data_IF_683399764667
#
_entry.id   IF_683399764667
#
_cell.length_a   1.000
_cell.length_b   1.000
_cell.length_c   1.000
_cell.angle_alpha   90.00
_cell.angle_beta   90.00
_cell.angle_gamma   90.00
#
_symmetry.space_group_name_H-M   'P 1'
#
loop_
_entity.id
_entity.type
_entity.pdbx_description
1 polymer ?
#
# COMPACT_ATOMS: atom_id res chain seq x y z
N UNK A 1 -16.65 -25.35 -17.35
CA UNK A 1 -16.14 -24.00 -15.95
C UNK A 1 -16.01 -22.61 -16.51
N UNK A 2 -17.13 -21.92 -15.96
CA UNK A 2 -16.80 -20.86 -16.98
C UNK A 2 -15.72 -19.97 -16.68
N UNK A 3 -15.42 -18.61 -17.64
CA UNK A 3 -14.34 -18.34 -17.24
C UNK A 3 -15.06 -17.30 -15.71
N UNK A 4 -13.71 -16.94 -15.36
CA UNK A 4 -14.04 -15.82 -14.31
C UNK A 4 -14.53 -14.61 -14.61
N UNK A 5 -15.92 -13.83 -14.17
CA UNK A 5 -15.68 -12.21 -14.42
C UNK A 5 -15.11 -11.41 -14.48
N UNK A 6 -15.00 -10.62 -15.18
CA UNK A 6 -13.98 -9.30 -14.84
C UNK A 6 -14.48 -8.70 -14.13
N UNK A 7 -13.61 -8.82 -12.90
CA UNK A 7 -14.22 -7.61 -11.67
C UNK A 7 -13.78 -5.62 -12.18
N UNK A 8 -11.91 -6.23 -12.66
CA UNK A 8 -12.22 -4.72 -12.61
C UNK A 8 -10.60 -4.64 -13.64
N UNK A 9 -10.27 -3.89 -14.51
CA UNK A 9 -9.43 -3.47 -15.03
C UNK A 9 -9.03 -2.05 -14.71
N UNK A 10 -7.11 -1.74 -15.45
CA UNK A 10 -6.52 -0.27 -15.34
C UNK A 10 -6.05 -0.32 -16.45
N UNK A 11 -5.92 0.86 -16.71
CA UNK A 11 -4.69 1.37 -18.29
C UNK A 11 -3.65 2.37 -17.87
N UNK A 12 -2.46 2.60 -18.26
CA UNK A 12 -1.65 3.46 -17.90
C UNK A 12 -0.54 3.47 -19.70
N UNK A 13 -1.00 4.57 -19.79
CA UNK A 13 0.21 4.61 -21.36
C UNK A 13 1.82 5.10 -20.49
N UNK A 14 2.53 4.96 -20.84
CA UNK A 14 3.98 5.17 -20.62
C UNK A 14 5.07 5.15 -21.54
N UNK A 15 6.22 5.80 -21.57
CA UNK A 15 6.97 5.43 -22.71
C UNK A 15 7.73 4.03 -23.42
N UNK A 16 7.16 3.38 -22.66
CA UNK A 16 7.44 1.90 -22.88
C UNK A 16 6.32 1.48 -23.15
N UNK A 17 5.20 1.94 -23.74
CA UNK A 17 3.64 1.30 -23.98
C UNK A 17 2.93 1.45 -23.11
N UNK A 18 1.77 0.94 -23.89
CA UNK A 18 0.26 0.72 -23.04
C UNK A 18 0.81 -0.83 -22.03
N UNK A 19 0.19 -0.49 -20.39
CA UNK A 19 -0.06 -1.59 -19.61
C UNK A 19 -1.64 -1.30 -19.23
N UNK A 20 -2.01 -2.76 -19.43
CA UNK A 20 -3.29 -3.42 -18.87
C UNK A 20 -3.28 -4.32 -17.83
N UNK A 21 -4.02 -4.00 -16.72
CA UNK A 21 -3.98 -4.90 -15.73
C UNK A 21 -5.85 -5.48 -15.51
N UNK A 22 -5.62 -6.54 -15.70
CA UNK A 22 -7.48 -7.33 -15.58
C UNK A 22 -7.08 -8.09 -14.56
N UNK A 23 -8.62 -7.92 -13.50
CA UNK A 23 -8.45 -8.57 -12.67
C UNK A 23 -9.88 -9.72 -12.31
N UNK A 24 -9.84 -10.70 -12.32
CA UNK A 24 -10.79 -11.53 -12.49
C UNK A 24 -10.97 -12.14 -10.94
N UNK A 25 -12.23 -12.41 -10.38
CA UNK A 25 -12.84 -13.33 -9.60
C UNK A 25 -12.47 -12.00 -7.97
N UNK A 26 -13.19 -12.60 -6.93
CA UNK A 26 -13.32 -11.92 -5.56
C UNK A 26 -12.38 -12.51 -4.81
N UNK A 27 -12.45 -14.19 -4.28
CA UNK A 27 -11.26 -14.53 -3.38
C UNK A 27 -10.64 -15.60 -4.01
N UNK A 28 -10.97 -16.21 -5.12
CA UNK A 28 -9.48 -16.75 -5.86
C UNK A 28 -9.45 -15.98 -7.23
N UNK A 29 -7.97 -15.00 -7.16
CA UNK A 29 -7.96 -13.95 -8.19
C UNK A 29 -7.35 -14.01 -8.63
N UNK A 30 -7.80 -14.03 -9.88
CA UNK A 30 -6.33 -13.85 -10.76
C UNK A 30 -6.10 -12.42 -11.92
N UNK A 31 -5.20 -11.98 -11.33
CA UNK A 31 -4.35 -10.82 -12.06
C UNK A 31 -3.58 -11.38 -13.59
N UNK A 32 -4.47 -10.81 -14.39
CA UNK A 32 -3.62 -10.62 -15.63
C UNK A 32 -2.84 -9.44 -16.11
N UNK A 33 -1.24 -9.13 -16.25
CA UNK A 33 -1.24 -8.42 -17.01
C UNK A 33 -0.30 -8.12 -18.57
N UNK A 34 -0.80 -7.36 -19.06
CA UNK A 34 -0.79 -6.91 -20.53
C UNK A 34 0.00 -5.41 -20.93
N UNK A 35 1.00 -5.79 -21.84
CA UNK A 35 1.86 -4.65 -22.73
C UNK A 35 1.49 -4.64 -23.96
N UNK A 36 0.66 -3.72 -24.31
CA UNK A 36 0.57 -3.09 -25.65
C UNK A 36 -0.49 -4.50 -26.57
N UNK A 37 -1.26 -4.86 -25.63
CA UNK A 37 -2.00 -6.22 -25.92
C UNK A 37 -1.64 -7.61 -25.53
N UNK A 38 -0.18 -7.77 -25.61
CA UNK A 38 -0.10 -8.77 -25.14
C UNK A 38 0.17 -9.48 -23.66
N UNK A 39 -0.02 -10.59 -23.32
CA UNK A 39 -0.32 -11.07 -22.36
C UNK A 39 1.38 -11.29 -21.79
N UNK A 40 2.13 -10.09 -20.65
CA UNK A 40 3.40 -10.22 -19.98
C UNK A 40 3.34 -11.44 -18.52
N UNK A 41 2.25 -11.36 -17.80
CA UNK A 41 2.14 -12.13 -17.30
C UNK A 41 0.56 -12.74 -16.20
N UNK A 42 0.43 -13.64 -15.71
CA UNK A 42 -0.64 -14.29 -15.22
C UNK A 42 -0.38 -14.67 -13.97
N UNK A 43 -1.27 -14.31 -12.75
CA UNK A 43 -0.86 -14.72 -11.76
C UNK A 43 -2.09 -15.06 -10.37
N UNK A 44 -2.69 -15.93 -10.24
CA UNK A 44 -3.78 -16.52 -9.17
C UNK A 44 -3.08 -16.66 -7.77
N UNK A 45 -3.85 -15.87 -6.74
CA UNK A 45 -3.63 -16.20 -5.34
C UNK A 45 -4.94 -15.35 -4.51
N UNK A 46 -5.00 -15.64 -3.59
CA UNK A 46 -6.01 -15.28 -2.38
C UNK A 46 -5.31 -13.90 -1.86
N UNK A 47 -4.33 -13.31 -1.92
CA UNK A 47 -3.82 -12.77 -1.08
C UNK A 47 -4.26 -11.00 -1.48
N UNK A 48 -4.35 -10.15 -0.31
CA UNK A 48 -4.93 -8.79 -0.64
C UNK A 48 -3.51 -7.68 -0.96
N UNK A 49 -2.15 -8.50 -1.27
CA UNK A 49 -1.74 -7.75 -2.39
C UNK A 49 -0.77 -9.11 -2.82
N UNK A 50 -0.98 -8.31 -4.41
CA UNK A 50 -0.21 -9.58 -5.40
C UNK A 50 0.79 -8.72 -6.00
N UNK A 51 1.32 -8.94 -6.01
CA UNK A 51 2.99 -8.90 -7.12
C UNK A 51 2.46 -9.64 -8.30
N UNK A 52 3.43 -9.04 -9.30
CA UNK A 52 3.18 -10.17 -10.61
C UNK A 52 4.69 -9.25 -11.85
N UNK A 53 5.11 -10.20 -11.67
CA UNK A 53 6.28 -9.90 -12.48
C UNK A 53 6.35 -10.43 -13.46
N UNK A 54 7.28 -10.24 -15.04
CA UNK A 54 6.92 -10.65 -16.10
C UNK A 54 7.27 -12.06 -16.29
N UNK A 55 6.52 -12.54 -17.26
CA UNK A 55 7.33 -14.40 -17.68
C UNK A 55 6.26 -15.28 -16.10
N UNK A 56 5.40 -14.51 -15.21
CA UNK A 56 4.48 -15.29 -14.23
C UNK A 56 3.58 -16.31 -14.90
N UNK A 57 3.42 -17.30 -14.68
CA UNK A 57 2.39 -18.04 -15.32
C UNK A 57 2.18 -18.09 -16.66
N UNK A 58 3.08 -17.84 -17.69
CA UNK A 58 3.22 -17.86 -18.60
C UNK A 58 4.45 -19.06 -19.27
N UNK A 59 3.82 -20.01 -20.36
CA UNK A 59 4.86 -21.04 -21.21
C UNK A 59 6.24 -20.69 -21.04
N UNK A 60 7.26 -21.48 -21.45
CA UNK A 60 8.26 -21.33 -21.96
C UNK A 60 8.69 -20.19 -23.35
N UNK A 61 7.65 -20.90 -24.03
CA UNK A 61 7.37 -19.71 -25.86
C UNK A 61 6.93 -18.61 -25.75
N UNK A 62 6.27 -18.18 -24.79
CA UNK A 62 5.04 -16.99 -23.72
C UNK A 62 6.73 -16.14 -22.92
N UNK A 63 7.11 -16.80 -22.65
CA UNK A 63 8.06 -15.96 -21.76
C UNK A 63 9.56 -15.44 -22.57
N UNK A 64 10.06 -16.11 -23.69
CA UNK A 64 10.71 -15.77 -24.82
C UNK A 64 10.82 -14.97 -25.54
N UNK A 65 9.48 -14.36 -25.98
CA UNK A 65 8.83 -13.71 -26.54
C UNK A 65 8.23 -12.24 -25.67
N UNK A 66 8.64 -11.76 -24.81
CA UNK A 66 8.92 -11.10 -23.57
C UNK A 66 9.38 -9.56 -23.85
N UNK A 67 8.89 -8.43 -23.81
CA UNK A 67 9.81 -7.75 -23.67
C UNK A 67 10.77 -7.52 -22.65
N UNK A 68 11.56 -6.97 -22.91
CA UNK A 68 12.31 -6.53 -21.93
C UNK A 68 12.29 -5.56 -21.11
N UNK A 69 13.09 -5.36 -20.09
CA UNK A 69 13.06 -3.75 -18.95
C UNK A 69 11.73 -3.60 -18.13
N UNK A 70 10.87 -4.77 -18.59
CA UNK A 70 9.15 -4.68 -17.68
C UNK A 70 9.97 -4.58 -16.41
N UNK A 71 9.00 -4.23 -15.29
CA UNK A 71 9.12 -3.75 -14.27
C UNK A 71 8.29 -5.08 -13.59
N UNK A 72 7.42 -4.34 -12.19
CA UNK A 72 6.27 -5.30 -11.68
C UNK A 72 4.95 -4.58 -11.42
N UNK A 73 3.90 -5.17 -11.70
CA UNK A 73 2.81 -4.57 -11.17
C UNK A 73 2.28 -5.32 -9.83
N UNK A 74 1.73 -4.33 -8.89
CA UNK A 74 1.59 -4.39 -7.93
C UNK A 74 -0.18 -4.13 -7.68
N UNK A 75 -0.80 -4.92 -7.45
CA UNK A 75 -2.35 -5.14 -6.92
C UNK A 75 -2.55 -5.00 -6.30
N UNK A 76 -3.67 -4.09 -5.19
CA UNK A 76 -3.97 -3.45 -3.80
C UNK A 76 -5.47 -4.41 -3.82
N UNK A 77 -6.12 -5.45 -3.15
CA UNK A 77 -7.58 -5.44 -2.63
C UNK A 77 -7.47 -4.80 -1.20
N UNK A 78 -8.84 -4.51 -0.65
CA UNK A 78 -9.25 -4.88 0.37
C UNK A 78 -9.38 -6.16 1.25
N UNK A 79 -9.44 -5.92 1.84
CA UNK A 79 -9.81 -7.92 3.33
C UNK A 79 -10.96 -8.44 2.56
N UNK A 80 -11.48 -7.29 2.22
CA UNK A 80 -12.89 -8.19 1.43
C UNK A 80 -13.11 -8.40 0.09
N UNK A 81 -11.84 -8.61 -0.49
CA UNK A 81 -11.03 -8.90 -1.67
C UNK A 81 -11.86 -7.74 -3.16
N UNK A 82 -11.91 -6.93 -2.50
CA UNK A 82 -12.42 -5.69 -3.59
C UNK A 82 -11.49 -5.37 -4.47
N UNK A 83 -11.15 -5.18 -5.44
CA UNK A 83 -10.09 -4.67 -6.53
C UNK A 83 -10.04 -2.87 -5.99
N UNK A 84 -9.04 -2.67 -5.54
CA UNK A 84 -8.57 -0.87 -5.03
C UNK A 84 -7.56 -0.39 -6.17
N UNK A 85 -6.40 -0.79 -6.67
CA UNK A 85 -5.09 -0.05 -7.04
C UNK A 85 -4.58 -1.32 -7.45
N UNK A 86 -3.89 -0.82 -9.03
CA UNK A 86 -2.64 -1.20 -9.66
C UNK A 86 -1.87 -0.14 -9.40
N UNK A 87 -0.32 -0.74 -9.42
CA UNK A 87 0.29 0.44 -9.32
C UNK A 87 1.67 -0.59 -10.65
N UNK A 88 2.22 0.38 -11.00
CA UNK A 88 3.49 -0.27 -12.18
C UNK A 88 4.90 0.20 -11.42
N UNK A 89 5.81 -0.80 -11.48
CA UNK A 89 7.14 -0.50 -10.34
C UNK A 89 7.84 -0.75 -12.04
N UNK A 90 8.71 0.38 -11.96
CA UNK A 90 10.25 0.25 -13.06
C UNK A 90 10.73 -1.03 -12.44
N UNK A 91 11.37 -1.58 -13.28
CA UNK A 91 12.78 -2.81 -12.81
C UNK A 91 13.64 -2.62 -11.81
N UNK A 92 14.14 -1.20 -11.83
CA UNK A 92 14.81 -0.88 -10.47
C UNK A 92 14.12 -1.02 -9.32
N UNK A 93 12.71 0.00 -9.39
CA UNK A 93 12.04 -0.35 -8.41
C UNK A 93 11.62 -1.60 -7.49
N UNK A 94 11.24 -2.73 -8.65
CA UNK A 94 11.04 -3.64 -8.50
C UNK A 94 11.42 -4.50 -7.17
N UNK A 95 12.81 -4.43 -7.51
CA UNK A 95 13.94 -5.30 -6.95
C UNK A 95 13.97 -4.52 -4.95
N UNK A 96 13.84 -3.64 -5.65
CA UNK A 96 14.10 -2.63 -4.40
C UNK A 96 12.84 -2.67 -2.86
N UNK A 97 13.06 -2.08 -1.75
CA UNK A 97 11.93 -1.95 -0.54
C UNK A 97 11.52 -0.96 -1.14
N UNK A 98 11.07 -0.12 -1.97
CA UNK A 98 9.67 0.48 -2.84
C UNK A 98 8.83 -0.30 -2.87
N UNK A 99 9.03 -1.24 -3.72
CA UNK A 99 7.82 -2.35 -4.21
C UNK A 99 7.48 -2.94 -2.99
N UNK A 100 8.15 -3.36 -1.93
CA UNK A 100 8.11 -4.29 -0.31
C UNK A 100 7.02 -3.46 0.00
N UNK A 101 7.21 -1.84 -0.16
CA UNK A 101 6.30 -1.46 1.52
C UNK A 101 5.39 -0.73 0.39
N UNK A 102 4.95 -0.70 -0.79
CA UNK A 102 3.99 0.03 -1.96
C UNK A 102 4.46 1.04 -1.76
N UNK A 103 5.54 1.84 -1.70
CA UNK A 103 6.22 3.20 -2.03
C UNK A 103 6.50 3.58 -3.48
N UNK A 104 6.67 4.61 -4.26
CA UNK A 104 7.11 4.83 -5.29
C UNK A 104 6.31 3.96 -6.59
N UNK A 105 6.28 3.71 -7.53
CA UNK A 105 5.43 3.15 -8.68
C UNK A 105 4.75 4.29 -9.31
N UNK A 106 3.98 4.13 -10.22
CA UNK A 106 2.83 5.05 -10.70
C UNK A 106 1.52 3.89 -11.25
N UNK A 107 0.65 4.97 -9.97
CA UNK A 107 -0.75 3.80 -9.74
C UNK A 107 -0.90 4.36 -11.06
N UNK A 108 -2.05 2.91 -12.29
CA UNK A 108 -2.25 2.68 -13.18
C UNK A 108 -4.12 3.29 -13.05
N UNK A 109 -4.56 3.86 -13.94
CA UNK A 109 -6.19 4.33 -14.11
C UNK A 109 -7.14 3.10 -14.30
N UNK A 110 -7.80 3.64 -13.16
CA UNK A 110 -8.95 2.11 -13.92
C UNK A 110 -10.11 2.51 -14.08
N UNK A 111 -10.56 1.33 -15.08
CA UNK A 111 -11.56 1.22 -16.04
C UNK A 111 -13.01 2.51 -15.70
N UNK A 112 -13.14 3.53 -16.68
CA UNK A 112 -14.19 4.15 -16.43
C UNK A 112 -16.07 3.39 -16.50
N UNK A 113 -16.25 4.26 -15.19
CA UNK A 113 -17.90 3.89 -14.96
C UNK A 113 -17.24 2.05 -13.60
N UNK A 114 -16.04 1.62 -13.25
CA UNK A 114 -15.98 1.00 -12.48
C UNK A 114 -16.27 1.10 -11.18
N UNK A 115 -15.77 0.21 -10.30
CA UNK A 115 -15.79 0.64 -8.63
C UNK A 115 -15.41 1.42 -8.32
N UNK A 116 -14.23 0.76 -8.72
CA UNK A 116 -12.70 1.63 -8.23
C UNK A 116 -12.62 2.89 -8.66
N UNK A 117 -12.87 3.52 -9.99
CA UNK A 117 -13.24 4.81 -10.80
C UNK A 117 -14.20 5.44 -9.96
N UNK A 118 -15.24 4.99 -9.30
CA UNK A 118 -16.37 5.72 -8.57
C UNK A 118 -15.52 5.99 -7.18
N UNK A 119 -14.64 5.39 -6.37
CA UNK A 119 -14.25 5.14 -5.59
C UNK A 119 -13.11 6.58 -5.59
N UNK A 120 -12.32 6.51 -6.77
CA UNK A 120 -11.21 7.79 -7.09
C UNK A 120 -11.65 9.03 -6.98
N UNK A 121 -12.86 9.47 -7.54
CA UNK A 121 -13.64 10.43 -7.63
C UNK A 121 -14.31 11.03 -6.43
N UNK A 122 -15.04 9.71 -5.80
CA UNK A 122 -15.56 10.14 -4.50
C UNK A 122 -14.54 10.78 -3.09
N UNK A 123 -13.25 10.24 -3.09
CA UNK A 123 -11.98 10.54 -2.87
C UNK A 123 -11.49 11.96 -3.31
N UNK A 124 -11.21 11.92 -4.93
CA UNK A 124 -11.22 13.37 -4.79
C UNK A 124 -12.37 14.89 -4.80
N UNK A 125 -13.35 14.36 -4.87
CA UNK A 125 -14.24 15.16 -4.48
C UNK A 125 -14.39 15.56 -3.15
N UNK A 126 -13.77 14.94 -1.88
CA UNK A 126 -14.48 14.95 -0.05
C UNK A 126 -12.62 14.77 -0.28
N UNK A 127 -11.76 15.65 -0.34
CA UNK A 127 -10.72 14.97 0.34
C UNK A 127 -10.65 15.20 2.11
N UNK A 128 -11.29 16.21 2.44
CA UNK A 128 -11.52 16.53 3.75
C UNK A 128 -12.42 15.19 4.39
N UNK A 129 -13.03 15.58 4.16
CA UNK A 129 -14.34 14.15 4.83
C UNK A 129 -13.20 12.97 4.62
N UNK A 130 -12.83 12.53 3.40
CA UNK A 130 -11.74 11.17 3.79
C UNK A 130 -10.79 10.93 4.49
N UNK A 131 -10.36 11.90 4.49
CA UNK A 131 -9.24 12.21 6.05
C UNK A 131 -9.79 12.52 7.06
N UNK A 132 -10.93 12.81 7.19
CA UNK A 132 -11.56 12.90 8.87
C UNK A 132 -12.08 11.18 9.26
N UNK A 133 -12.64 10.71 8.08
CA UNK A 133 -13.23 9.15 8.71
C UNK A 133 -11.83 7.95 8.59
N UNK A 134 -10.83 8.36 7.54
CA UNK A 134 -9.65 7.75 7.88
C UNK A 134 -8.97 8.27 9.32
N UNK A 135 -9.23 9.59 9.94
CA UNK A 135 -8.55 9.59 11.24
C UNK A 135 -9.58 9.46 12.26
N UNK A 136 -10.95 9.39 12.27
CA UNK A 136 -12.01 8.86 13.10
C UNK A 136 -11.70 7.58 13.15
N UNK A 137 -11.54 6.52 12.27
CA UNK A 137 -11.45 5.09 12.31
C UNK A 137 -10.19 4.99 12.85
N UNK A 138 -8.78 5.40 12.60
CA UNK A 138 -7.71 5.39 13.58
C UNK A 138 -7.99 5.51 15.04
N UNK A 139 -8.71 6.44 15.31
CA UNK A 139 -8.78 7.09 16.80
C UNK A 139 -9.64 5.69 17.69
N UNK A 140 -11.05 5.01 16.47
CA UNK A 140 -11.34 4.21 17.15
C UNK A 140 -10.87 2.81 17.49
N UNK A 141 -9.67 2.57 16.96
CA UNK A 141 -9.14 1.57 17.06
C UNK A 141 -8.09 1.92 18.40
N UNK A 142 -7.50 2.85 18.94
CA UNK A 142 -7.54 3.36 20.66
C UNK A 142 -8.27 3.22 21.38
N UNK A 143 -9.67 4.21 21.05
CA UNK A 143 -10.18 4.32 22.33
C UNK A 143 -11.23 2.92 22.49
N UNK A 144 -11.47 2.02 21.62
CA UNK A 144 -12.42 1.50 21.57
C UNK A 144 -11.88 0.18 22.45
N UNK A 145 -10.62 -0.06 22.86
CA UNK A 145 -10.28 -1.05 23.86
C UNK A 145 -9.84 -0.47 25.09
N UNK A 146 -9.97 0.68 25.17
CA UNK A 146 -9.72 1.28 26.22
C UNK A 146 -11.20 1.82 26.94
N UNK A 147 -12.37 1.46 26.49
CA UNK A 147 -13.57 1.82 26.84
C UNK A 147 -14.01 0.38 27.23
N UNK A 148 -13.54 -0.62 26.36
CA UNK A 148 -13.62 -2.51 26.76
C UNK A 148 -12.61 -2.62 27.84
N UNK A 149 -11.80 -2.22 28.25
CA UNK A 149 -11.08 -2.53 29.19
C UNK A 149 -11.46 -1.66 30.71
N UNK A 150 -12.13 -0.68 30.61
CA UNK A 150 -12.46 0.47 31.19
C UNK A 150 -14.16 -0.29 32.09
N UNK A 151 -15.06 -0.78 31.16
CA UNK A 151 -16.02 -1.51 31.05
C UNK A 151 -16.39 -3.13 32.05
N UNK A 152 -14.71 -3.42 31.53
CA UNK A 152 -14.25 -4.52 32.34
C UNK A 152 -13.80 -4.37 33.88
N UNK A 153 -13.02 -4.10 33.84
CA UNK A 153 -12.40 -3.06 35.26
C UNK A 153 -14.07 -2.80 35.98
N UNK A 154 -14.62 -1.95 35.83
CA UNK A 154 -15.90 -1.40 36.15
C UNK A 154 -16.72 -2.85 36.62
N UNK A 155 -17.00 -3.98 35.65
CA UNK A 155 -17.90 -5.04 35.72
C UNK A 155 -17.28 -5.76 36.96
N UNK A 156 -15.61 -5.93 36.76
CA UNK A 156 -14.78 -6.81 37.64
C UNK A 156 -14.86 -6.63 38.96
N UNK A 157 -15.04 -4.84 39.40
CA UNK A 157 -15.42 -3.97 40.63
C UNK A 157 -16.61 -4.08 41.01
N UNK A 158 -17.86 -4.33 40.54
CA UNK A 158 -18.95 -3.85 40.63
C UNK A 158 -19.87 -5.40 40.65
N UNK A 159 -19.30 -6.80 40.23
CA UNK A 159 -19.98 -7.52 40.74
C UNK A 159 -19.05 -8.66 41.54
N UNK A 160 -20.35 -9.09 42.64
CA UNK A 160 -19.23 -10.04 43.63
C UNK A 160 -18.79 -10.95 43.03
N UNK A 161 -17.67 -11.32 42.68
CA UNK A 161 -17.26 -12.28 42.73
C UNK A 161 -17.39 -13.56 43.63
N UNK A 162 -17.52 -15.28 43.05
CA UNK A 162 -17.37 -16.41 44.02
C UNK A 162 -15.93 -15.79 44.52
N UNK A 163 -15.71 -16.20 45.95
CA UNK A 163 -14.67 -16.02 46.78
C UNK A 163 -13.77 -17.37 45.72
N UNK A 164 -12.76 -17.58 45.42
CA UNK A 164 -12.17 -18.62 44.64
C UNK A 164 -10.72 -18.65 45.69
N UNK A 165 -10.61 -19.60 46.38
CA UNK A 165 -9.72 -20.25 47.32
C UNK A 165 -8.45 -20.50 46.31
N UNK A 166 -7.49 -20.23 45.61
CA UNK A 166 -6.48 -20.07 44.73
C UNK A 166 -5.33 -20.63 45.85
N UNK A 167 -4.68 -22.00 45.37
CA UNK A 167 -3.08 -21.95 46.64
C UNK A 167 -1.85 -21.18 46.36
N UNK A 168 -1.66 -20.59 47.04
CA UNK A 168 -0.51 -19.59 47.46
C UNK A 168 0.82 -20.48 46.35
N UNK A 169 1.12 -19.46 45.23
CA UNK A 169 2.29 -20.03 44.46
C UNK A 169 3.44 -19.66 45.44
N UNK A 170 4.82 -19.92 45.98
CA UNK A 170 5.69 -19.34 46.49
C UNK A 170 6.68 -19.03 45.43
N UNK A 171 6.87 -17.40 45.31
CA UNK A 171 8.07 -17.00 44.55
C UNK A 171 9.25 -17.45 44.65
N UNK A 172 10.04 -17.36 44.12
CA UNK A 172 11.80 -17.76 44.13
C UNK A 172 12.17 -16.37 44.28
N UNK A 173 13.12 -16.24 45.51
CA UNK A 173 14.29 -14.98 45.75
C UNK A 173 15.05 -14.94 45.26
N UNK A 174 14.95 -13.91 44.44
CA UNK A 174 16.15 -13.37 43.68
C UNK A 174 17.25 -12.71 43.69
N UNK A 175 18.30 -12.95 44.60
CA UNK A 175 19.33 -11.48 44.89
C UNK A 175 20.13 -11.47 43.15
N UNK A 176 19.74 -10.40 42.72
CA UNK A 176 20.48 -9.76 41.26
C UNK A 176 22.18 -8.87 42.15
N UNK A 177 23.20 -9.39 41.69
CA UNK A 177 24.53 -8.46 42.19
C UNK A 177 24.32 -7.47 41.94
N UNK A 178 25.11 -6.48 43.26
CA UNK A 178 24.93 -5.31 42.56
C UNK A 178 26.43 -5.48 42.18
N UNK A 179 26.11 -4.43 40.83
CA UNK A 179 27.34 -3.67 39.97
C UNK A 179 27.64 -2.30 40.58
N UNK A 180 28.82 -1.95 40.52
CA UNK A 180 29.19 -0.95 40.63
C UNK A 180 29.51 -0.08 39.80
N UNK A 181 28.58 0.98 39.25
CA UNK A 181 28.46 2.09 38.50
C UNK A 181 29.54 3.09 38.89
N UNK A 182 30.30 3.66 37.44
CA UNK A 182 31.15 5.14 37.87
C UNK A 182 30.15 6.15 38.30
N UNK A 183 30.89 6.98 38.91
CA UNK A 183 30.21 8.48 38.95
C UNK A 183 30.50 9.22 37.64
N UNK A 184 29.37 9.95 37.23
CA UNK A 184 29.71 10.25 36.06
C UNK A 184 29.41 11.87 36.45
N UNK A 185 30.65 12.97 35.89
CA UNK A 185 30.58 14.60 36.22
C UNK A 185 29.34 14.97 35.90
N UNK A 186 28.65 15.81 36.63
CA UNK A 186 27.15 16.47 36.61
C UNK A 186 27.51 17.70 35.74
N UNK A 187 26.96 17.70 34.97
CA UNK A 187 26.49 18.38 34.00
C UNK A 187 25.82 18.98 34.36
N UNK A 188 25.77 20.89 34.56
CA UNK A 188 24.25 21.45 34.64
C UNK A 188 23.85 21.92 33.68
N UNK A 189 22.35 21.22 33.11
CA UNK A 189 21.31 21.50 32.43
C UNK A 189 20.64 22.40 32.87
N UNK A 190 20.13 23.48 31.77
CA UNK A 190 19.29 24.18 31.78
C UNK A 190 18.17 23.40 32.34
N UNK A 191 17.33 24.48 33.26
CA UNK A 191 16.01 24.50 34.34
C UNK A 191 14.70 24.04 32.96
N UNK A 192 14.93 22.85 32.19
CA UNK A 192 14.10 23.42 30.53
C UNK A 192 12.96 22.55 31.21
N UNK A 193 11.33 23.02 31.76
CA UNK A 193 10.22 22.29 32.29
C UNK A 193 9.89 22.59 30.50
N UNK A 194 8.88 21.09 30.34
CA UNK A 194 8.65 20.53 29.11
C UNK A 194 6.83 21.60 29.44
N UNK A 195 6.21 21.96 28.77
CA UNK A 195 5.17 22.71 28.76
C UNK A 195 4.30 21.53 29.11
N UNK A 196 3.18 21.80 30.10
CA UNK A 196 2.51 20.66 31.00
C UNK A 196 1.57 20.02 29.51
N UNK A 197 0.95 20.63 28.77
CA UNK A 197 0.24 19.67 27.32
C UNK A 197 1.51 19.13 26.68
N UNK A 198 3.12 19.34 26.50
CA UNK A 198 3.63 18.54 25.97
C UNK A 198 4.31 17.23 26.90
N UNK A 199 4.35 17.20 28.28
CA UNK A 199 4.48 16.12 29.24
C UNK A 199 3.14 14.98 29.28
N UNK A 200 1.95 15.80 29.57
CA UNK A 200 1.23 14.80 28.98
C UNK A 200 1.02 13.80 28.21
N UNK A 201 1.07 14.69 27.27
CA UNK A 201 1.41 14.05 25.82
C UNK A 201 2.29 12.58 25.36
N UNK A 202 3.40 12.97 25.85
CA UNK A 202 4.39 12.08 26.10
C UNK A 202 4.29 10.99 27.10
N UNK A 203 3.55 11.03 28.55
CA UNK A 203 2.99 10.31 29.36
C UNK A 203 1.60 9.24 28.75
N UNK A 204 1.38 9.71 27.85
CA UNK A 204 0.33 9.18 26.96
C UNK A 204 0.71 9.03 25.43
N UNK A 205 1.51 8.63 25.50
CA UNK A 205 2.21 8.53 23.37
C UNK A 205 2.20 7.21 23.41
N UNK A 206 1.72 6.17 24.09
CA UNK A 206 1.02 5.01 23.44
C UNK A 206 -0.43 4.99 22.88
N UNK A 207 -1.33 5.78 23.23
CA UNK A 207 -2.29 6.36 22.73
C UNK A 207 -2.80 7.35 21.87
N UNK A 208 -1.58 8.32 21.63
CA UNK A 208 -1.78 9.55 21.16
C UNK A 208 -0.97 9.21 19.81
N UNK A 209 -0.16 8.26 19.82
CA UNK A 209 0.99 7.62 18.46
C UNK A 209 0.01 7.02 17.34
N UNK A 210 -1.02 6.24 17.44
CA UNK A 210 -1.79 5.54 16.41
C UNK A 210 -3.36 6.54 15.70
N UNK A 211 -3.13 7.62 16.59
CA UNK A 211 -4.27 9.08 16.33
C UNK A 211 -3.32 10.01 14.98
N UNK A 212 -2.42 9.75 15.51
CA UNK A 212 -1.19 10.80 14.72
C UNK A 212 -0.79 10.16 13.15
N UNK A 213 -0.34 9.11 13.74
CA UNK A 213 0.16 8.22 12.94
C UNK A 213 -1.00 8.01 11.36
N UNK A 214 -2.27 7.48 12.19
CA UNK A 214 -3.70 7.85 10.94
C UNK A 214 -3.39 9.39 10.47
N UNK A 215 -3.39 10.00 10.73
CA UNK A 215 -3.69 11.44 10.63
C UNK A 215 -2.52 11.30 9.78
N UNK A 216 -1.00 11.35 9.82
CA UNK A 216 -0.18 11.77 8.71
C UNK A 216 -0.26 10.75 7.68
N UNK A 217 -0.64 9.29 7.52
CA UNK A 217 -1.04 8.44 6.89
C UNK A 217 -2.00 9.01 5.69
N UNK A 218 -3.55 9.38 6.30
CA UNK A 218 -3.96 10.16 5.31
C UNK A 218 -3.65 10.95 4.74
N UNK A 219 -2.55 12.30 5.62
CA UNK A 219 -2.19 13.42 4.89
C UNK A 219 -1.69 12.88 3.66
N UNK A 220 -0.50 11.68 4.09
CA UNK A 220 0.23 10.94 3.20
C UNK A 220 0.16 10.85 1.81
N UNK A 221 -1.52 9.66 1.88
CA UNK A 221 -1.96 9.20 0.97
C UNK A 221 -2.85 10.58 -0.02
N UNK A 222 -2.91 11.23 0.37
CA UNK A 222 -3.58 12.83 -0.31
C UNK A 222 -2.84 13.11 -1.10
N UNK A 223 -1.48 13.52 -0.13
CA UNK A 223 -0.23 14.39 -1.00
C UNK A 223 0.49 13.03 -2.07
N UNK A 224 0.43 11.84 -1.94
CA UNK A 224 0.46 10.70 -2.83
C UNK A 224 -0.15 10.73 -4.27
N UNK A 225 -1.77 11.10 -3.77
CA UNK A 225 -2.33 10.66 -5.22
C UNK A 225 -2.03 12.22 -6.14
N UNK A 226 -2.03 13.32 -5.49
CA UNK A 226 -1.50 14.44 -6.12
C UNK A 226 -0.25 14.10 -7.56
N UNK A 227 0.60 13.58 -6.41
CA UNK A 227 1.79 13.17 -6.92
C UNK A 227 1.98 12.14 -8.12
N UNK A 228 1.11 11.41 -7.91
CA UNK A 228 0.57 10.26 -8.98
C UNK A 228 -0.29 10.61 -10.15
N UNK A 229 -0.79 11.62 -9.37
CA UNK A 229 -1.72 12.58 -11.31
C UNK A 229 -0.73 13.11 -11.71
N UNK A 230 0.11 13.50 -11.11
CA UNK A 230 1.41 14.50 -11.74
C UNK A 230 2.03 13.64 -12.61
N UNK A 231 2.58 12.57 -11.78
CA UNK A 231 3.34 11.20 -12.71
C UNK A 231 3.15 11.05 -13.98
N UNK A 232 1.67 10.46 -13.96
CA UNK A 232 0.51 10.02 -14.63
C UNK A 232 0.89 10.91 -15.87
N UNK A 233 0.59 12.59 -15.58
CA UNK A 233 0.35 13.30 -16.85
C UNK A 233 1.86 13.22 -17.16
N UNK A 234 2.98 13.68 -17.25
CA UNK A 234 4.36 13.23 -17.33
C UNK A 234 4.53 12.01 -17.76
N UNK A 235 4.51 10.74 -17.84
CA UNK A 235 4.35 9.66 -18.23
C UNK A 235 3.70 9.69 -19.59
N UNK A 236 2.32 10.31 -20.14
CA UNK A 236 1.43 10.56 -20.89
C UNK A 236 2.18 12.01 -22.02
N UNK A 237 2.65 12.87 -21.26
CA UNK A 237 3.58 14.11 -22.09
C UNK A 237 4.38 13.25 -22.66
N UNK A 238 5.50 12.57 -22.32
CA UNK A 238 6.55 11.81 -22.78
C UNK A 238 5.84 10.36 -23.70
N UNK A 239 5.08 10.54 -24.34
CA UNK A 239 4.45 9.52 -25.12
C UNK A 239 4.21 10.57 -26.52
N UNK A 240 3.96 11.60 -26.53
CA UNK A 240 3.39 12.78 -27.28
C UNK A 240 4.41 13.38 -27.86
N UNK A 241 5.57 13.90 -27.08
CA UNK A 241 7.06 14.25 -27.78
C UNK A 241 8.17 13.52 -28.40
N UNK A 242 7.25 11.79 -28.50
CA UNK A 242 7.95 11.23 -29.19
C UNK A 242 7.70 11.22 -30.97
N UNK A 243 8.45 11.74 -31.61
CA UNK A 243 8.05 12.43 -33.12
C UNK A 243 8.40 10.96 -33.65
N UNK A 244 6.69 10.44 -34.54
CA UNK A 244 6.91 9.53 -35.37
C UNK A 244 7.86 9.11 -36.06
N UNK A 245 9.07 8.71 -35.72
CA UNK A 245 9.95 8.30 -36.30
C UNK A 245 10.01 6.30 -36.63
N UNK A 246 9.35 6.56 -37.73
CA UNK A 246 9.30 4.99 -38.74
C UNK A 246 7.68 5.07 -38.84
N UNK A 247 7.49 6.02 -39.77
CA UNK A 247 6.02 5.91 -41.02
C UNK A 247 6.71 6.30 -42.61
N UNK A 248 8.14 6.63 -42.77
CA UNK A 248 8.40 6.88 -44.34
C UNK A 248 10.00 6.94 -44.25
N UNK A 249 10.38 4.79 -44.86
CA UNK A 249 12.01 4.77 -45.80
C UNK A 249 11.08 3.34 -45.45
N UNK A 250 10.60 3.31 -46.26
CA UNK A 250 10.17 2.08 -47.12
C UNK A 250 9.73 2.13 -48.39
N UNK A 251 10.39 3.09 -48.77
CA UNK A 251 10.19 3.32 -51.00
C UNK A 251 11.37 3.64 -51.23
N UNK A 252 12.63 2.88 -51.47
CA UNK A 252 13.10 2.80 -52.72
C UNK A 252 13.80 1.43 -52.22
N UNK A 253 13.67 0.67 -53.79
CA UNK A 253 14.97 -0.50 -53.48
C UNK A 253 14.58 -2.02 -54.51
N UNK A 254 13.47 -1.32 -55.34
CA UNK A 254 12.95 -2.60 -56.40
C UNK A 254 14.40 -2.74 -57.30
N UNK A 255 15.00 -3.84 -57.42
CA UNK A 255 16.15 -4.05 -58.03
C UNK A 255 15.54 -4.44 -59.50
N UNK A 256 15.86 -3.58 -60.94
CA UNK A 256 15.32 -3.75 -62.03
C UNK A 256 16.57 -4.57 -62.61
N UNK A 257 16.34 -6.06 -62.95
CA UNK A 257 16.69 -7.34 -63.35
C UNK A 257 16.64 -7.06 -65.05
N UNK A 258 17.67 -5.91 -65.59
CA UNK A 258 17.99 -6.62 -67.20
C UNK A 258 19.38 -6.48 -67.28
#
# INVERSE_FOLDING_TARGET
MGEPKLEQAWDLATAQGRHRVEVRGTVNRQVTWLHDGVVVARKKSMDDKIRVKPGEGLDEDERTRLPEGLGMVGVLFTHLGRPRRATLYTAEEADGLTSLTGLGGIDLDPEPGSRAAAYEEKVLAHPRRYAAIQTAGGVATVLVPILVAALLARLALTVPWPDWDLPSIPWPDWSLPSIPWPDLPSIPWPDWSLPGWLAWVLDHASYVWPVVLAYVLARGEVRRRRHQAERRAVARASLEERPEESADDSTEGRPDQL
#
